data_IF_512875935877
#
_entry.id   IF_512875935877
#
_cell.length_a   1.000
_cell.length_b   1.000
_cell.length_c   1.000
_cell.angle_alpha   90.00
_cell.angle_beta   90.00
_cell.angle_gamma   90.00
#
_symmetry.space_group_name_H-M   'P 1'
#
loop_
_entity.id
_entity.type
_entity.pdbx_description
1 polymer ?
#
# COMPACT_ATOMS: atom_id res chain seq x y z
N UNK A 1 -11.28 4.81 11.92
CA UNK A 1 -12.05 4.47 10.77
C UNK A 1 -12.06 3.92 10.07
N UNK A 2 -11.09 2.95 9.28
CA UNK A 2 -10.63 2.74 8.18
C UNK A 2 -11.59 1.82 7.14
N UNK A 3 -11.90 2.34 6.54
CA UNK A 3 -12.29 2.50 5.35
C UNK A 3 -12.14 1.15 4.69
N UNK A 4 -13.17 -0.13 5.56
CA UNK A 4 -13.84 -0.36 3.75
C UNK A 4 -14.49 0.58 3.15
N UNK A 5 -14.12 1.02 2.16
CA UNK A 5 -14.85 1.99 1.51
C UNK A 5 -15.72 1.38 0.33
N UNK A 6 -16.87 1.14 1.26
CA UNK A 6 -17.81 0.61 0.66
C UNK A 6 -19.07 1.34 1.26
N UNK A 7 -19.62 2.10 0.17
CA UNK A 7 -20.86 2.97 1.43
C UNK A 7 -22.01 2.05 2.17
N UNK A 8 -21.88 0.46 2.20
CA UNK A 8 -22.51 -0.33 2.99
C UNK A 8 -21.41 -1.36 3.25
N UNK A 9 -21.81 -2.00 4.82
CA UNK A 9 -21.19 -3.93 4.49
C UNK A 9 -20.86 -3.80 6.39
N UNK A 10 -20.28 -4.61 6.40
CA UNK A 10 -19.61 -5.15 7.66
C UNK A 10 -18.06 -3.94 7.78
N UNK A 11 -18.06 -3.12 9.06
CA UNK A 11 -16.79 -2.72 9.13
C UNK A 11 -16.39 -2.13 10.97
N UNK A 12 -15.55 -1.95 11.18
CA UNK A 12 -15.07 -1.37 12.48
C UNK A 12 -14.11 -0.27 12.54
N UNK A 13 -13.69 -0.30 13.66
CA UNK A 13 -11.95 0.18 14.01
C UNK A 13 -11.04 -0.61 13.62
N UNK A 14 -9.87 -0.31 13.54
CA UNK A 14 -8.90 -0.52 13.11
C UNK A 14 -7.25 -0.45 13.54
N UNK A 15 -6.10 -1.55 12.99
CA UNK A 15 -5.19 -0.99 13.50
C UNK A 15 -4.12 -1.55 12.62
N UNK A 16 -3.66 -0.41 11.71
CA UNK A 16 -2.52 -0.50 10.72
C UNK A 16 -0.95 -0.56 11.27
N UNK A 17 -0.41 -1.26 10.55
CA UNK A 17 1.24 -1.57 10.78
C UNK A 17 2.01 -1.28 9.92
N UNK A 18 3.13 -0.34 9.97
CA UNK A 18 4.15 0.53 9.61
C UNK A 18 5.26 -0.39 9.46
N UNK A 19 6.20 -0.14 8.46
CA UNK A 19 7.75 -0.09 8.58
C UNK A 19 7.82 1.22 8.37
N UNK A 20 8.64 1.92 9.15
CA UNK A 20 9.67 2.58 9.24
C UNK A 20 11.33 2.77 8.53
N UNK A 21 11.17 3.20 7.30
CA UNK A 21 12.46 3.61 6.52
C UNK A 21 13.47 3.92 6.78
N UNK A 22 14.59 4.20 6.69
CA UNK A 22 15.85 5.37 7.25
C UNK A 22 15.99 5.98 6.54
N UNK A 23 15.15 7.00 6.71
CA UNK A 23 14.75 8.36 6.42
C UNK A 23 14.63 9.24 7.39
N UNK A 24 15.57 10.36 7.02
CA UNK A 24 15.08 11.40 8.15
C UNK A 24 13.50 12.30 8.33
N UNK A 25 13.02 12.44 9.30
CA UNK A 25 11.84 12.86 9.37
C UNK A 25 12.06 14.33 8.35
N UNK A 26 10.65 14.47 7.40
CA UNK A 26 10.82 15.33 6.40
C UNK A 26 10.03 16.63 7.09
N UNK A 27 9.66 16.85 8.71
CA UNK A 27 9.40 18.18 9.44
C UNK A 27 8.29 17.42 10.80
N UNK A 28 7.76 18.40 11.48
CA UNK A 28 7.38 17.89 12.49
C UNK A 28 6.15 17.21 12.74
N UNK A 29 5.50 17.29 11.46
CA UNK A 29 4.44 15.97 11.05
C UNK A 29 4.73 14.79 10.12
N UNK A 30 5.76 14.37 10.24
CA UNK A 30 6.52 13.44 10.10
C UNK A 30 5.69 11.71 10.78
N UNK A 31 4.72 11.52 9.54
CA UNK A 31 4.38 10.26 10.71
C UNK A 31 3.72 9.34 9.83
N UNK A 32 2.82 8.39 9.89
CA UNK A 32 2.12 7.35 9.48
C UNK A 32 0.83 7.88 8.03
N UNK A 33 0.23 9.12 8.43
CA UNK A 33 -0.27 10.10 7.72
C UNK A 33 0.81 11.08 6.23
N UNK A 34 1.68 10.88 6.97
CA UNK A 34 2.38 11.71 5.80
C UNK A 34 2.78 10.92 4.86
N UNK A 35 3.10 11.85 3.02
CA UNK A 35 3.01 11.08 1.63
C UNK A 35 4.79 10.89 2.23
N UNK A 36 5.80 11.61 2.60
CA UNK A 36 7.32 11.30 2.50
C UNK A 36 7.91 10.10 2.12
N UNK A 37 6.87 8.91 2.42
CA UNK A 37 7.72 7.59 2.62
C UNK A 37 8.67 6.53 3.21
N UNK A 38 8.67 7.69 4.58
CA UNK A 38 8.76 6.84 6.20
C UNK A 38 8.65 5.82 6.30
N UNK A 39 7.25 6.24 6.71
CA UNK A 39 5.92 5.40 6.94
C UNK A 39 5.56 4.51 5.72
N UNK A 40 5.98 3.30 5.40
CA UNK A 40 4.72 2.58 4.55
C UNK A 40 4.04 1.81 5.31
N UNK A 41 2.71 1.59 5.39
CA UNK A 41 1.97 0.40 5.72
C UNK A 41 2.59 -0.91 5.17
N UNK A 42 1.97 -1.86 5.91
CA UNK A 42 2.26 -3.53 5.74
C UNK A 42 1.24 -4.33 5.54
N UNK A 43 0.22 -3.37 5.97
CA UNK A 43 -1.21 -3.68 6.36
C UNK A 43 -2.28 -3.15 7.50
N UNK A 44 -3.46 -4.44 7.93
CA UNK A 44 -4.09 -3.17 8.54
C UNK A 44 -4.87 -4.74 9.23
N UNK A 45 -5.62 -4.44 10.45
CA UNK A 45 -6.35 -5.51 11.26
C UNK A 45 -7.37 -4.63 11.42
N UNK A 46 -8.94 -4.70 10.72
CA UNK A 46 -9.98 -4.55 11.07
C UNK A 46 -10.91 -5.47 11.68
N UNK A 47 -10.98 -4.78 12.96
CA UNK A 47 -11.96 -5.21 14.06
C UNK A 47 -13.26 -5.26 13.72
N UNK A 48 -13.82 -5.84 12.71
CA UNK A 48 -15.44 -5.86 12.25
C UNK A 48 -16.46 -6.12 13.40
N UNK A 49 -17.02 -4.68 13.81
CA UNK A 49 -18.08 -4.56 15.06
C UNK A 49 -19.54 -4.38 14.32
N UNK A 50 -19.19 -3.50 13.39
CA UNK A 50 -20.48 -2.59 12.85
C UNK A 50 -20.92 -3.58 11.32
N UNK A 51 -22.15 -3.22 10.73
CA UNK A 51 -22.96 -2.91 9.46
C UNK A 51 -23.23 -1.81 9.24
N UNK A 52 -22.54 -1.07 7.80
CA UNK A 52 -23.12 0.22 7.58
C UNK A 52 -24.23 0.05 6.62
N UNK A 53 -25.29 0.48 6.88
CA UNK A 53 -26.44 0.41 6.04
C UNK A 53 -26.31 1.67 5.04
N UNK A 54 -27.27 1.73 4.45
CA UNK A 54 -27.47 2.75 3.11
C UNK A 54 -27.77 4.20 3.37
N UNK A 55 -28.25 4.24 4.58
CA UNK A 55 -28.25 5.64 5.13
C UNK A 55 -27.48 6.08 5.97
N UNK A 56 -26.71 5.59 5.86
CA UNK A 56 -24.68 5.57 6.48
C UNK A 56 -24.98 5.15 8.01
N UNK A 57 -26.18 4.62 9.06
CA UNK A 57 -26.34 4.56 10.12
C UNK A 57 -25.69 2.99 10.24
N UNK A 58 -25.39 2.98 11.68
CA UNK A 58 -24.52 1.23 11.99
C UNK A 58 -25.17 0.61 13.05
N UNK A 59 -25.09 -0.47 12.69
CA UNK A 59 -26.06 -1.76 13.53
C UNK A 59 -24.69 -2.63 13.92
N UNK A 60 -24.33 -3.16 15.32
CA UNK A 60 -23.96 -4.11 15.65
C UNK A 60 -23.98 -5.81 15.17
N UNK A 61 -22.91 -5.82 14.44
CA UNK A 61 -22.93 -7.50 14.31
C UNK A 61 -22.99 -8.37 15.23
N UNK A 62 -24.32 -9.66 14.73
CA UNK A 62 -24.26 -10.21 15.72
C UNK A 62 -22.69 -11.31 15.96
N UNK A 63 -21.96 -11.14 15.40
CA UNK A 63 -20.75 -11.94 15.54
C UNK A 63 -19.52 -10.90 15.12
N UNK A 64 -18.65 -10.73 16.04
CA UNK A 64 -17.18 -9.86 15.81
C UNK A 64 -16.47 -10.96 14.94
N UNK A 65 -15.69 -10.14 13.88
CA UNK A 65 -14.78 -10.94 13.59
C UNK A 65 -13.22 -10.03 13.47
N UNK A 66 -12.29 -10.28 13.06
CA UNK A 66 -11.30 -9.88 12.78
C UNK A 66 -10.79 -9.98 10.98
N UNK A 67 -10.79 -8.97 10.00
CA UNK A 67 -10.52 -8.63 8.70
C UNK A 67 -9.12 -8.25 8.89
N UNK A 68 -7.90 -9.01 8.02
CA UNK A 68 -6.20 -8.97 8.04
C UNK A 68 -5.85 -8.69 6.54
N UNK A 69 -5.85 -7.73 6.40
CA UNK A 69 -4.77 -7.75 4.79
C UNK A 69 -3.71 -6.85 5.16
N UNK A 70 -2.85 -7.80 4.51
CA UNK A 70 -1.25 -7.38 4.20
C UNK A 70 -0.98 -7.37 2.88
N UNK A 71 0.15 -6.74 2.61
CA UNK A 71 0.48 -6.35 1.59
C UNK A 71 1.93 -7.26 0.75
N UNK A 72 1.48 -8.34 0.98
CA UNK A 72 2.58 -9.75 0.28
C UNK A 72 4.01 -8.85 -0.64
N UNK A 73 3.42 -8.25 -1.46
CA UNK A 73 4.27 -7.17 -2.35
C UNK A 73 5.96 -6.50 -1.54
N UNK A 74 5.01 -5.59 -0.64
CA UNK A 74 5.83 -5.17 0.37
C UNK A 74 6.66 -5.88 1.41
N UNK A 75 6.17 -6.99 1.93
CA UNK A 75 6.51 -8.29 2.91
C UNK A 75 8.17 -8.36 2.23
N UNK A 76 8.13 -8.80 0.70
CA UNK A 76 8.95 -9.48 0.05
C UNK A 76 10.33 -8.20 -0.10
N UNK A 77 9.82 -7.18 -0.25
CA UNK A 77 10.72 -6.09 -0.33
C UNK A 77 11.68 -5.91 0.69
N UNK A 78 10.88 -5.85 1.86
CA UNK A 78 11.55 -5.95 3.29
C UNK A 78 12.67 -7.04 3.32
N UNK A 79 11.98 -8.12 3.28
CA UNK A 79 12.94 -9.58 3.65
C UNK A 79 13.71 -9.65 2.65
N UNK A 80 14.03 -9.57 1.20
CA UNK A 80 14.91 -9.29 0.35
C UNK A 80 15.68 -8.24 0.50
N UNK A 81 16.03 -7.23 1.48
CA UNK A 81 16.40 -5.73 1.18
C UNK A 81 16.38 -4.84 0.15
N UNK A 82 15.43 -5.39 -0.60
CA UNK A 82 14.98 -4.51 -2.51
C UNK A 82 14.40 -3.09 -1.91
N UNK A 83 14.63 -2.15 -2.70
CA UNK A 83 14.04 -0.95 -2.56
C UNK A 83 12.72 -0.33 -3.31
N UNK A 84 12.43 -1.94 -4.13
CA UNK A 84 10.72 -1.74 -4.96
C UNK A 84 10.10 -3.22 -5.00
N UNK A 85 9.40 -2.79 -5.09
CA UNK A 85 8.45 -3.65 -5.61
C UNK A 85 8.82 -4.50 -6.90
N UNK A 86 8.93 -3.44 -8.03
CA UNK A 86 9.18 -4.06 -9.37
C UNK A 86 10.48 -4.75 -9.16
N UNK A 87 11.22 -4.97 -8.35
CA UNK A 87 12.24 -5.66 -8.39
C UNK A 87 12.78 -7.09 -7.81
N UNK A 88 11.26 -7.60 -7.15
CA UNK A 88 11.27 -8.73 -6.33
C UNK A 88 10.69 -9.98 -7.62
N UNK A 89 10.99 -11.12 -7.74
CA UNK A 89 10.51 -11.96 -8.50
C UNK A 89 9.20 -12.24 -8.94
N UNK A 90 7.87 -11.46 -8.14
CA UNK A 90 6.98 -11.14 -8.91
C UNK A 90 6.74 -10.58 -9.92
N UNK A 91 7.65 -9.42 -9.95
CA UNK A 91 7.87 -8.24 -11.49
C UNK A 91 8.58 -8.55 -12.12
N UNK A 92 9.79 -9.30 -11.92
CA UNK A 92 11.28 -9.43 -12.88
C UNK A 92 10.87 -10.09 -13.70
N UNK A 93 10.49 -11.16 -14.00
CA UNK A 93 9.82 -11.99 -15.31
C UNK A 93 9.22 -11.34 -15.99
N UNK A 94 8.09 -10.46 -15.97
CA UNK A 94 7.34 -9.69 -16.33
C UNK A 94 7.86 -8.63 -16.91
N UNK A 95 8.47 -7.85 -16.21
CA UNK A 95 9.67 -6.87 -16.95
C UNK A 95 10.55 -7.26 -17.68
N UNK A 96 11.07 -8.45 -17.84
CA UNK A 96 11.83 -8.96 -18.65
C UNK A 96 10.94 -9.48 -20.24
N UNK A 97 9.72 -9.85 -19.83
CA UNK A 97 8.84 -10.34 -21.21
C UNK A 97 8.58 -9.10 -21.86
N UNK A 98 8.08 -7.88 -21.58
CA UNK A 98 8.12 -6.68 -21.69
C UNK A 98 9.19 -5.76 -22.41
N UNK A 99 10.34 -6.50 -21.95
CA UNK A 99 11.76 -5.67 -22.74
C UNK A 99 11.86 -6.17 -23.70
N UNK A 100 11.05 -7.50 -23.86
CA UNK A 100 11.80 -8.17 -25.06
C UNK A 100 11.02 -8.07 -26.29
N UNK A 101 9.67 -7.79 -26.21
CA UNK A 101 8.41 -7.17 -26.80
C UNK A 101 8.67 -5.42 -27.25
N UNK A 102 8.94 -4.90 -26.45
CA UNK A 102 9.08 -3.63 -26.23
C UNK A 102 10.20 -3.03 -27.19
N UNK A 103 11.52 -4.12 -27.11
CA UNK A 103 12.85 -3.63 -26.95
C UNK A 103 13.54 -2.30 -26.82
N UNK A 104 12.86 -1.79 -25.63
CA UNK A 104 13.28 -0.53 -24.92
C UNK A 104 13.30 -1.55 -23.04
N UNK A 105 14.65 -0.86 -22.33
CA UNK A 105 15.03 -1.47 -21.37
C UNK A 105 13.84 -0.55 -20.11
N UNK A 106 13.87 -1.55 -19.42
CA UNK A 106 12.55 -0.40 -18.05
C UNK A 106 13.29 0.87 -17.30
N UNK A 107 14.53 0.45 -17.26
CA UNK A 107 15.89 1.75 -16.82
C UNK A 107 15.32 2.80 -17.40
N UNK A 108 15.79 2.73 -18.68
CA UNK A 108 16.01 3.73 -19.92
C UNK A 108 14.46 4.47 -19.44
N UNK A 109 12.95 3.53 -19.74
CA UNK A 109 11.76 3.80 -19.57
C UNK A 109 11.76 4.88 -18.13
N UNK A 110 11.99 4.24 -17.42
CA UNK A 110 11.28 4.95 -16.07
C UNK A 110 12.54 6.56 -16.40
N UNK A 111 13.86 6.18 -16.31
CA UNK A 111 14.31 7.75 -16.35
C UNK A 111 13.63 8.71 -17.29
N UNK A 112 13.06 8.22 -18.37
CA UNK A 112 12.55 9.10 -19.15
C UNK A 112 11.32 9.58 -18.62
N UNK A 113 9.89 8.78 -18.19
CA UNK A 113 9.36 9.35 -17.49
C UNK A 113 9.43 10.40 -16.35
N UNK A 114 10.62 9.68 -15.47
CA UNK A 114 10.77 10.79 -14.54
C UNK A 114 11.25 12.41 -14.68
N UNK A 115 11.97 11.92 -15.84
CA UNK A 115 12.97 13.24 -16.47
C UNK A 115 11.45 14.43 -17.28
N UNK A 116 10.11 13.57 -17.92
CA UNK A 116 9.04 14.56 -18.27
C UNK A 116 8.19 14.79 -16.68
N UNK A 117 8.24 14.17 -15.61
CA UNK A 117 7.23 14.76 -14.49
C UNK A 117 8.12 15.79 -14.04
N UNK A 118 9.23 16.03 -14.20
CA UNK A 118 10.13 17.38 -13.44
C UNK A 118 10.12 18.53 -14.49
N UNK A 119 9.36 18.26 -15.59
CA UNK A 119 9.11 19.48 -16.84
C UNK A 119 8.14 19.93 -16.99
N UNK A 120 7.24 19.38 -16.43
CA UNK A 120 5.72 20.02 -15.91
C UNK A 120 5.33 20.52 -14.51
#
# INVERSE_FOLDING_TARGET
MSDTKNETGPCGPDSEMFYVNDLTDCGENCGPACSCGKYVELGNNVFMSNNKETDGSLTELKQKNIDVGLEFERLLILTNGLNNVYETDLFTPIINALERVTVQKYDETKKKVLELSLNT
#
